data_IF_280971096923
#
_entry.id   IF_280971096923
#
_cell.length_a   1.000
_cell.length_b   1.000
_cell.length_c   1.000
_cell.angle_alpha   90.00
_cell.angle_beta   90.00
_cell.angle_gamma   90.00
#
_symmetry.space_group_name_H-M   'P 1'
#
loop_
_entity.id
_entity.type
_entity.pdbx_description
1 polymer ?
#
# COMPACT_ATOMS: atom_id res chain seq x y z
N UNK A 1 -16.14 0.60 14.06
CA UNK A 1 -15.70 1.36 12.85
C UNK A 1 -14.84 1.12 12.36
N UNK A 2 -13.72 0.85 11.49
CA UNK A 2 -13.00 0.14 10.83
C UNK A 2 -12.07 1.51 10.76
N UNK A 3 -10.93 0.79 10.73
CA UNK A 3 -9.40 1.92 11.16
C UNK A 3 -9.39 2.46 9.48
N UNK A 4 -9.81 1.73 8.50
CA UNK A 4 -10.07 2.03 7.21
C UNK A 4 -10.80 3.62 7.12
N UNK A 5 -11.52 3.74 8.02
CA UNK A 5 -12.25 5.49 7.71
C UNK A 5 -11.47 6.45 8.02
N UNK A 6 -10.31 6.15 8.36
CA UNK A 6 -8.97 7.02 9.06
C UNK A 6 -7.67 6.73 8.35
N UNK A 7 -7.81 6.63 6.86
CA UNK A 7 -6.58 6.57 5.80
C UNK A 7 -5.82 7.91 6.30
N UNK A 8 -4.77 7.69 6.80
CA UNK A 8 -3.78 9.64 6.97
C UNK A 8 -3.39 9.60 5.26
N UNK A 9 -3.29 10.76 5.15
CA UNK A 9 -3.46 11.31 3.88
C UNK A 9 -2.13 11.05 3.05
N UNK A 10 -1.12 10.28 3.67
CA UNK A 10 -0.14 9.83 3.23
C UNK A 10 -0.30 8.39 2.57
N UNK A 11 -0.94 7.86 2.99
CA UNK A 11 -1.52 6.32 2.30
C UNK A 11 -2.63 6.32 1.22
N UNK A 12 -2.69 8.20 0.66
CA UNK A 12 -3.99 8.14 -0.49
C UNK A 12 -3.47 7.04 -1.31
N UNK A 13 -1.59 7.26 -2.37
CA UNK A 13 -1.69 6.96 -2.96
C UNK A 13 -1.61 5.24 -3.36
N UNK A 14 -1.95 4.63 -2.28
CA UNK A 14 -2.22 3.26 -1.99
C UNK A 14 -3.49 2.76 -1.42
N UNK A 15 -4.72 3.88 -1.46
CA UNK A 15 -5.62 3.72 -0.77
C UNK A 15 -6.21 2.11 -1.47
N UNK A 16 -6.39 2.36 -2.84
CA UNK A 16 -7.09 1.19 -3.59
C UNK A 16 -6.38 -0.24 -3.44
N UNK A 17 -5.00 -0.26 -3.36
CA UNK A 17 -4.45 -1.07 -2.67
C UNK A 17 -4.74 -1.70 -1.09
N UNK A 18 -4.75 -0.87 0.15
CA UNK A 18 -5.28 -1.47 1.00
C UNK A 18 -6.74 -1.64 0.95
N UNK A 19 -7.63 -1.20 0.30
CA UNK A 19 -8.94 -1.68 0.13
C UNK A 19 -9.00 -3.00 -0.78
N UNK A 20 -8.38 -3.24 -1.56
CA UNK A 20 -8.29 -4.46 -2.73
C UNK A 20 -8.17 -5.53 -1.80
N UNK A 21 -9.95 -6.05 -1.90
CA UNK A 21 -9.25 -8.06 -1.04
C UNK A 21 -9.13 -8.62 -1.67
N UNK A 22 -8.46 -8.85 -2.87
CA UNK A 22 -7.49 -9.80 -3.18
C UNK A 22 -6.16 -9.50 -2.33
N UNK A 23 -5.66 -8.69 -2.37
CA UNK A 23 -4.44 -8.44 -2.20
C UNK A 23 -4.25 -8.36 -0.54
N UNK A 24 -3.34 -9.90 -0.23
CA UNK A 24 -3.54 -10.05 1.51
C UNK A 24 -2.14 -9.27 2.03
N UNK A 25 -1.32 -8.71 1.51
CA UNK A 25 -0.24 -8.21 2.05
C UNK A 25 -0.23 -6.96 1.07
N UNK A 26 0.26 -5.48 1.87
CA UNK A 26 1.19 -4.57 1.04
C UNK A 26 2.60 -4.30 1.91
N UNK A 27 3.33 -4.19 1.21
CA UNK A 27 4.85 -4.05 1.46
C UNK A 27 5.18 -2.64 0.87
N UNK A 28 5.87 -1.99 1.84
CA UNK A 28 6.35 -0.20 1.56
C UNK A 28 8.09 -0.43 1.95
N UNK A 29 8.67 -0.16 1.07
CA UNK A 29 10.61 -0.28 1.04
C UNK A 29 10.91 0.94 0.92
N UNK A 30 12.26 1.33 1.40
CA UNK A 30 12.71 1.89 0.74
C UNK A 30 12.54 3.30 1.05
N UNK A 31 11.24 3.85 2.40
CA UNK A 31 11.11 4.90 2.48
C UNK A 31 9.68 5.23 1.67
N UNK A 32 9.32 4.12 0.70
CA UNK A 32 8.44 4.41 0.58
C UNK A 32 7.96 4.25 -1.17
N UNK A 33 9.02 4.56 -1.81
CA UNK A 33 9.83 4.07 -2.96
C UNK A 33 9.49 3.19 -3.70
N UNK A 34 9.37 1.84 -2.69
CA UNK A 34 9.02 0.59 -3.63
C UNK A 34 7.99 0.13 -2.69
N UNK A 35 6.64 -0.18 -3.45
CA UNK A 35 5.90 -0.74 -3.32
C UNK A 35 5.51 -2.22 -3.73
N UNK A 36 5.91 -3.24 -2.77
CA UNK A 36 4.75 -4.62 -3.10
C UNK A 36 3.38 -5.30 -2.64
N UNK A 37 2.94 -6.15 -3.41
CA UNK A 37 1.36 -6.59 -3.06
C UNK A 37 1.81 -7.79 -2.74
N UNK A 38 1.19 -8.38 -2.24
CA UNK A 38 0.86 -10.07 -2.39
C UNK A 38 -0.75 -10.32 -2.36
N UNK A 39 -0.73 -10.98 -3.86
CA UNK A 39 -1.82 -11.28 -3.93
C UNK A 39 -1.93 -13.20 -4.71
N UNK A 40 -2.90 -13.58 -4.13
CA UNK A 40 -2.53 -14.96 -4.07
C UNK A 40 -1.44 -15.94 -3.92
N UNK A 41 -0.77 -15.61 -3.30
CA UNK A 41 0.91 -16.27 -2.77
C UNK A 41 1.93 -15.26 -3.57
N UNK A 42 1.39 -14.50 -4.66
CA UNK A 42 2.45 -14.04 -4.78
C UNK A 42 2.49 -12.61 -4.97
N UNK A 43 3.92 -12.43 -4.87
CA UNK A 43 4.32 -10.89 -4.64
C UNK A 43 4.20 -10.15 -6.22
N UNK A 44 3.83 -9.08 -6.12
CA UNK A 44 4.38 -8.27 -7.24
C UNK A 44 4.85 -6.97 -6.79
N UNK A 45 5.28 -6.48 -7.84
CA UNK A 45 5.72 -4.42 -7.72
C UNK A 45 4.56 -3.55 -8.17
N UNK A 46 4.42 -2.69 -7.41
CA UNK A 46 3.59 -1.79 -7.59
C UNK A 46 4.80 -0.66 -8.16
N UNK A 47 5.21 -0.40 -9.31
CA UNK A 47 6.33 0.55 -9.78
C UNK A 47 5.65 1.87 -9.74
N UNK A 48 4.62 2.49 -10.20
CA UNK A 48 4.14 3.42 -11.18
C UNK A 48 3.27 3.84 -9.03
N UNK A 49 3.41 3.55 -8.05
CA UNK A 49 2.84 4.35 -6.30
C UNK A 49 4.13 3.97 -5.78
N UNK A 50 4.22 5.64 -4.67
CA UNK A 50 5.70 5.64 -4.11
C UNK A 50 4.31 5.97 -2.89
N UNK A 51 4.97 6.08 -1.80
CA UNK A 51 4.38 7.00 -0.71
C UNK A 51 5.61 8.03 0.06
N UNK A 52 5.24 8.88 0.07
CA UNK A 52 6.07 10.32 0.69
C UNK A 52 6.37 9.86 2.31
N UNK A 53 7.34 9.47 2.85
CA UNK A 53 7.16 9.39 4.38
C UNK A 53 8.13 10.41 4.90
N UNK A 54 7.49 11.28 5.33
CA UNK A 54 8.48 12.21 5.90
C UNK A 54 8.89 12.14 7.48
N UNK A 55 9.63 12.61 8.03
CA UNK A 55 10.34 12.71 9.03
C UNK A 55 9.84 13.85 9.99
#
# INVERSE_FOLDING_TARGET
>A
MSSLDRILPFLKPIEDLLCDPTITEVMVNDGGRHIFVERDGTIEAVPDRTLETRN
#
